data_IF_274464029424
#
_entry.id   IF_274464029424
#
_cell.length_a   1.000
_cell.length_b   1.000
_cell.length_c   1.000
_cell.angle_alpha   90.00
_cell.angle_beta   90.00
_cell.angle_gamma   90.00
#
_symmetry.space_group_name_H-M   'P 1'
#
loop_
_entity.id
_entity.type
_entity.pdbx_description
1 polymer ?
#
# COMPACT_ATOMS: atom_id res chain seq x y z
N UNK A 1 -30.68 21.77 -17.66
CA UNK A 1 -29.40 22.39 -17.56
C UNK A 1 -29.18 21.17 -16.13
N UNK A 2 -29.77 20.39 -15.51
CA UNK A 2 -29.81 19.06 -14.74
C UNK A 2 -28.77 18.10 -15.42
N UNK A 3 -28.79 17.50 -16.78
CA UNK A 3 -28.49 16.52 -16.98
C UNK A 3 -27.35 16.32 -17.15
N UNK A 4 -26.76 17.75 -17.52
CA UNK A 4 -25.40 17.80 -18.11
C UNK A 4 -24.24 17.79 -16.31
N UNK A 5 -24.90 18.58 -15.37
CA UNK A 5 -23.99 18.28 -14.05
C UNK A 5 -24.05 16.69 -13.46
N UNK A 6 -25.29 15.96 -13.41
CA UNK A 6 -25.13 14.37 -13.13
C UNK A 6 -24.09 14.02 -14.05
N UNK A 7 -23.62 14.23 -15.47
CA UNK A 7 -22.39 12.94 -16.47
C UNK A 7 -21.26 13.50 -15.84
N UNK A 8 -21.29 15.19 -16.04
CA UNK A 8 -19.74 15.41 -15.08
C UNK A 8 -19.40 14.94 -13.71
N UNK A 9 -20.30 14.91 -13.27
CA UNK A 9 -20.31 14.07 -11.73
C UNK A 9 -19.82 12.58 -12.08
N UNK A 10 -20.42 11.89 -12.40
CA UNK A 10 -20.14 10.30 -12.71
C UNK A 10 -18.95 10.00 -13.74
N UNK A 11 -18.32 11.03 -14.30
CA UNK A 11 -17.89 11.82 -14.96
C UNK A 11 -16.32 11.30 -13.88
N UNK A 12 -16.18 12.62 -13.05
CA UNK A 12 -15.43 12.62 -12.55
C UNK A 12 -14.83 11.63 -11.41
N UNK A 13 -16.60 11.37 -11.48
CA UNK A 13 -16.05 10.03 -9.85
C UNK A 13 -15.28 8.11 -10.60
N UNK A 14 -15.48 8.33 -11.77
CA UNK A 14 -14.82 7.07 -12.23
C UNK A 14 -13.10 8.00 -12.48
N UNK A 15 -12.54 8.95 -12.65
CA UNK A 15 -11.21 9.30 -12.51
C UNK A 15 -10.52 8.77 -11.49
N UNK A 16 -11.27 8.87 -10.10
CA UNK A 16 -10.76 8.23 -8.85
C UNK A 16 -9.97 7.49 -8.61
N UNK A 17 -10.30 6.35 -9.49
CA UNK A 17 -10.03 4.40 -9.32
C UNK A 17 -8.70 3.87 -9.82
N UNK A 18 -7.90 5.52 -10.63
CA UNK A 18 -6.69 4.89 -11.20
C UNK A 18 -5.53 4.59 -9.88
N UNK A 19 -5.44 3.83 -8.64
CA UNK A 19 -4.74 3.73 -7.45
C UNK A 19 -3.54 2.96 -8.45
N UNK A 20 -2.38 3.19 -8.41
CA UNK A 20 -1.14 2.37 -8.07
C UNK A 20 -0.81 1.75 -7.59
N UNK A 21 -1.14 0.45 -7.78
CA UNK A 21 -0.94 -0.80 -6.47
C UNK A 21 0.13 -1.07 -6.83
N UNK A 22 1.21 -1.13 -5.89
CA UNK A 22 2.62 -1.26 -5.75
C UNK A 22 2.50 -2.48 -4.94
N UNK A 23 2.60 -3.80 -5.82
CA UNK A 23 2.44 -4.98 -4.99
C UNK A 23 4.12 -5.57 -4.14
N UNK A 24 3.85 -6.07 -2.93
CA UNK A 24 5.65 -6.11 -2.15
C UNK A 24 5.54 -7.48 -2.38
N UNK A 25 4.92 -8.53 -3.54
CA UNK A 25 4.95 -9.73 -3.35
C UNK A 25 6.25 -9.81 -4.03
N UNK A 26 7.22 -11.21 -4.04
CA UNK A 26 8.58 -11.35 -4.36
C UNK A 26 8.24 -11.44 -5.78
N UNK A 27 7.27 -11.96 -6.44
CA UNK A 27 7.22 -12.71 -7.68
C UNK A 27 7.27 -11.36 -8.50
N UNK A 28 6.79 -10.34 -8.05
CA UNK A 28 6.03 -8.90 -8.67
C UNK A 28 7.31 -8.26 -9.08
N UNK A 29 7.25 -8.10 -10.37
CA UNK A 29 8.34 -7.01 -10.72
C UNK A 29 8.26 -5.81 -11.50
N UNK A 30 8.23 -4.90 -10.66
CA UNK A 30 7.88 -3.45 -11.58
C UNK A 30 8.55 -2.79 -13.18
N UNK A 31 7.60 -2.89 -14.00
CA UNK A 31 8.29 -2.75 -15.45
C UNK A 31 9.71 -1.28 -15.50
N UNK A 32 9.52 -0.19 -14.56
CA UNK A 32 10.93 0.47 -14.21
C UNK A 32 12.11 -0.47 -13.99
N UNK A 33 12.12 -1.86 -13.44
CA UNK A 33 13.22 -2.70 -13.01
C UNK A 33 13.27 -3.63 -14.05
N UNK A 34 13.02 -3.64 -14.96
CA UNK A 34 13.01 -4.99 -16.11
C UNK A 34 13.98 -4.37 -16.70
N UNK A 35 14.98 -5.53 -17.44
CA UNK A 35 16.55 -4.85 -18.01
C UNK A 35 17.23 -4.56 -17.10
N UNK A 36 17.30 -3.91 -16.20
CA UNK A 36 18.29 -3.71 -15.02
C UNK A 36 18.85 -4.73 -14.80
N UNK A 37 20.50 -4.37 -14.49
CA UNK A 37 20.91 -4.73 -13.43
C UNK A 37 20.29 -4.75 -12.03
N UNK A 38 20.50 -6.10 -11.31
CA UNK A 38 20.40 -6.21 -9.43
C UNK A 38 21.19 -6.61 -8.66
N UNK A 39 21.51 -6.42 -7.87
CA UNK A 39 22.78 -7.33 -7.07
C UNK A 39 21.66 -8.19 -6.07
N UNK A 40 22.66 -9.53 -6.21
CA UNK A 40 22.08 -10.61 -5.59
C UNK A 40 22.93 -11.06 -4.59
N UNK A 41 22.57 -11.66 -3.32
CA UNK A 41 23.17 -11.70 -2.55
C UNK A 41 22.79 -13.19 -1.77
N UNK A 42 23.51 -14.46 -1.56
CA UNK A 42 23.02 -15.41 -1.11
C UNK A 42 23.06 -15.80 0.35
N UNK A 43 22.00 -16.75 0.65
CA UNK A 43 21.72 -16.05 2.55
C UNK A 43 21.24 -17.62 3.03
N UNK A 44 21.05 -18.02 4.35
CA UNK A 44 20.63 -18.92 4.57
C UNK A 44 19.00 -18.41 5.49
N UNK A 45 18.09 -19.25 5.57
CA UNK A 45 16.54 -18.61 6.54
C UNK A 45 17.01 -19.58 8.29
N UNK A 46 17.22 -18.55 8.76
CA UNK A 46 17.36 -18.71 10.11
C UNK A 46 15.97 -19.00 11.19
N UNK A 47 14.95 -17.90 10.53
CA UNK A 47 13.62 -17.82 11.15
C UNK A 47 12.68 -17.45 10.44
N UNK A 48 11.58 -17.56 10.46
CA UNK A 48 10.29 -16.93 9.87
C UNK A 48 9.16 -16.60 10.80
N UNK A 49 8.49 -15.31 10.51
CA UNK A 49 7.68 -14.87 11.21
C UNK A 49 6.55 -14.18 10.88
N UNK A 50 5.30 -14.90 11.14
CA UNK A 50 4.07 -14.25 10.71
C UNK A 50 4.02 -12.72 11.17
N UNK A 51 3.60 -11.53 9.84
CA UNK A 51 3.83 -10.61 10.40
C UNK A 51 2.31 -9.54 9.74
N UNK A 52 2.30 -8.50 10.01
CA UNK A 52 0.67 -7.89 9.45
C UNK A 52 1.43 -6.57 8.93
N UNK A 53 1.94 -6.58 7.45
CA UNK A 53 1.79 -5.02 6.99
C UNK A 53 0.57 -3.84 7.13
N UNK A 54 1.12 -3.12 7.62
CA UNK A 54 0.09 -1.70 7.72
C UNK A 54 -0.95 -1.60 6.70
N UNK A 55 -2.05 -1.04 6.92
CA UNK A 55 -2.57 -0.48 5.07
C UNK A 55 -2.31 0.94 5.23
N UNK A 56 -2.73 1.02 4.10
CA UNK A 56 -2.32 2.83 3.76
C UNK A 56 -3.81 3.81 4.18
N UNK A 57 -3.39 4.21 5.48
CA UNK A 57 -4.06 5.07 6.20
C UNK A 57 -4.49 6.11 5.69
N UNK A 58 -3.17 6.76 4.99
CA UNK A 58 -3.13 8.28 4.29
C UNK A 58 -4.09 8.50 3.38
N UNK A 59 -4.24 7.28 1.95
CA UNK A 59 -4.66 7.38 0.91
C UNK A 59 -6.36 7.26 1.04
N UNK A 60 -6.44 6.52 2.28
CA UNK A 60 -8.19 6.69 2.95
C UNK A 60 -8.80 7.88 3.45
N UNK A 61 -7.47 8.18 4.06
CA UNK A 61 -7.53 9.88 4.87
C UNK A 61 -8.00 11.09 3.76
N UNK A 62 -7.06 11.16 3.01
CA UNK A 62 -7.59 12.17 1.62
C UNK A 62 -8.84 11.69 1.07
N UNK A 63 -9.13 10.46 0.66
CA UNK A 63 -10.37 10.11 -0.25
C UNK A 63 -11.33 10.47 1.14
N UNK A 64 -11.49 9.85 2.01
CA UNK A 64 -12.48 10.46 3.33
C UNK A 64 -12.62 12.02 3.47
N UNK A 65 -12.01 12.67 3.73
CA UNK A 65 -11.92 14.21 4.05
C UNK A 65 -12.30 15.19 2.74
N UNK A 66 -12.20 14.47 1.31
CA UNK A 66 -12.58 15.15 0.03
C UNK A 66 -13.87 14.35 0.17
N UNK A 67 -14.77 13.69 0.29
CA UNK A 67 -15.77 12.67 0.98
C UNK A 67 -16.48 13.46 2.04
N UNK A 68 -15.98 13.70 2.76
CA UNK A 68 -16.78 14.43 3.89
C UNK A 68 -16.75 15.71 3.65
N UNK A 69 -15.50 16.13 3.34
CA UNK A 69 -16.04 18.05 2.95
C UNK A 69 -17.10 18.57 1.94
N UNK A 70 -17.33 17.34 0.56
CA UNK A 70 -18.38 18.21 0.03
C UNK A 70 -19.64 17.53 0.43
N UNK A 71 -19.46 16.44 1.74
CA UNK A 71 -21.01 16.01 2.24
C UNK A 71 -21.37 16.87 3.03
N UNK A 72 -20.49 17.32 3.77
CA UNK A 72 -20.62 18.92 5.28
C UNK A 72 -21.49 19.89 4.13
N UNK A 73 -20.42 20.10 3.09
CA UNK A 73 -20.46 21.58 2.52
C UNK A 73 -22.58 21.35 2.00
N UNK A 74 -22.68 19.98 1.67
CA UNK A 74 -23.75 20.24 1.08
C UNK A 74 -25.18 20.14 1.89
N UNK A 75 -25.13 20.43 3.49
CA UNK A 75 -26.17 20.14 4.38
C UNK A 75 -26.83 21.50 4.67
N UNK A 76 -26.30 22.90 4.59
CA UNK A 76 -26.27 24.07 4.62
C UNK A 76 -26.67 24.70 3.08
N UNK A 77 -27.41 25.80 2.93
CA UNK A 77 -27.72 26.89 1.84
C UNK A 77 -26.65 28.26 2.08
N UNK A 78 -26.25 28.21 3.40
CA UNK A 78 -25.72 29.62 3.37
C UNK A 78 -23.79 29.50 3.18
N UNK A 79 -23.40 30.26 2.94
CA UNK A 79 -22.30 30.20 2.20
C UNK A 79 -21.08 30.19 2.98
N UNK A 80 -21.07 30.58 4.85
CA UNK A 80 -20.40 30.67 5.69
C UNK A 80 -20.89 29.36 6.07
N UNK A 81 -21.91 29.18 6.77
CA UNK A 81 -21.97 28.02 7.04
C UNK A 81 -22.05 26.69 6.65
N UNK A 82 -22.16 26.61 5.02
CA UNK A 82 -21.50 25.74 4.40
C UNK A 82 -19.71 25.18 4.55
N UNK A 83 -18.85 26.39 4.21
CA UNK A 83 -17.72 26.37 4.58
C UNK A 83 -17.37 25.95 6.06
N UNK A 84 -17.59 26.04 6.82
CA UNK A 84 -17.16 25.66 8.41
C UNK A 84 -17.66 24.16 8.06
N UNK A 85 -19.14 23.85 7.68
CA UNK A 85 -19.79 21.96 8.06
C UNK A 85 -18.98 21.59 6.81
N UNK A 86 -18.18 21.80 5.52
CA UNK A 86 -17.51 21.55 4.70
C UNK A 86 -16.08 21.14 5.47
N UNK A 87 -15.39 21.59 6.87
CA UNK A 87 -14.10 21.86 6.91
C UNK A 87 -14.22 20.76 8.13
N UNK A 88 -15.36 20.59 8.85
CA UNK A 88 -16.03 19.74 9.58
C UNK A 88 -16.19 18.47 9.21
N UNK A 89 -16.74 18.48 8.09
CA UNK A 89 -17.39 16.99 7.29
C UNK A 89 -15.59 16.77 6.56
N UNK A 90 -14.63 17.43 6.52
CA UNK A 90 -13.36 16.77 5.92
C UNK A 90 -12.67 15.82 6.99
N UNK A 91 -12.96 16.91 8.36
CA UNK A 91 -11.98 16.36 9.03
C UNK A 91 -12.33 15.02 10.02
N UNK A 92 -13.80 14.90 9.92
CA UNK A 92 -14.38 13.48 10.42
C UNK A 92 -14.55 12.65 9.12
N UNK A 93 -14.47 13.03 7.85
CA UNK A 93 -14.38 11.96 6.71
C UNK A 93 -12.92 11.64 6.57
N UNK A 94 -11.90 12.01 6.80
CA UNK A 94 -10.36 12.15 6.87
C UNK A 94 -9.84 11.23 7.97
N UNK A 95 -10.92 11.19 9.37
CA UNK A 95 -10.61 10.30 10.42
C UNK A 95 -11.04 8.90 9.90
N UNK A 96 -12.62 8.43 9.57
CA UNK A 96 -12.86 7.53 8.98
C UNK A 96 -12.44 6.84 7.87
N UNK A 97 -11.87 7.56 6.73
CA UNK A 97 -11.33 7.28 6.01
C UNK A 97 -9.98 6.99 5.46
N UNK A 98 -8.80 7.12 6.68
CA UNK A 98 -7.74 6.70 7.55
C UNK A 98 -8.20 4.99 7.92
N UNK A 99 -8.63 5.16 9.08
CA UNK A 99 -9.06 3.81 9.40
C UNK A 99 -9.64 2.30 8.50
N UNK A 100 -10.52 3.07 7.79
CA UNK A 100 -11.02 2.18 6.42
C UNK A 100 -9.83 1.69 5.60
N UNK A 101 -9.24 3.29 4.82
CA UNK A 101 -8.31 2.60 3.83
C UNK A 101 -6.94 1.67 4.64
N UNK A 102 -6.65 1.91 6.32
CA UNK A 102 -5.44 1.02 6.67
C UNK A 102 -6.08 -0.30 6.85
N UNK A 103 -7.64 -0.29 7.24
CA UNK A 103 -8.08 -1.87 7.30
C UNK A 103 -8.23 -2.77 6.01
N UNK A 104 -8.83 -1.54 4.86
CA UNK A 104 -9.22 -2.83 3.41
C UNK A 104 -7.49 -3.00 2.59
N UNK A 105 -6.54 -2.19 3.12
CA UNK A 105 -5.04 -2.52 2.23
C UNK A 105 -3.93 -3.17 3.57
N UNK A 106 -4.29 -3.76 4.55
CA UNK A 106 -3.59 -4.75 5.47
C UNK A 106 -3.32 -5.63 4.41
N UNK A 107 -2.39 -6.00 4.73
CA UNK A 107 -1.55 -7.50 4.24
C UNK A 107 -0.83 -8.61 5.10
N UNK A 108 -1.44 -10.20 5.05
CA UNK A 108 -0.18 -10.75 5.54
C UNK A 108 0.82 -10.47 4.87
N UNK A 109 2.04 -10.87 5.87
CA UNK A 109 3.49 -10.53 5.19
C UNK A 109 4.22 -11.58 5.70
N UNK A 110 5.48 -11.77 5.61
CA UNK A 110 6.65 -12.18 6.50
C UNK A 110 7.52 -12.04 6.54
N UNK A 111 8.47 -12.27 8.15
CA UNK A 111 9.69 -11.90 8.31
C UNK A 111 10.47 -12.75 8.36
N UNK A 112 11.24 -12.48 7.37
CA UNK A 112 12.51 -13.62 7.41
C UNK A 112 13.92 -13.38 7.73
N UNK A 113 14.22 -13.75 8.72
CA UNK A 113 15.64 -13.66 9.01
C UNK A 113 16.75 -14.46 8.22
N UNK A 114 17.71 -14.21 7.80
CA UNK A 114 18.98 -14.32 7.00
C UNK A 114 19.78 -14.11 7.53
N UNK A 115 20.68 -15.43 7.33
CA UNK A 115 21.87 -15.38 7.39
C UNK A 115 23.04 -14.93 6.50
N UNK A 116 23.50 -13.67 5.64
CA UNK A 116 24.27 -14.08 4.51
C UNK A 116 25.47 -14.85 4.30
N UNK A 117 26.07 -15.09 3.33
CA UNK A 117 27.31 -15.60 3.38
C UNK A 117 28.62 -14.84 3.52
N UNK A 118 27.74 -13.81 3.28
CA UNK A 118 29.27 -12.47 4.14
C UNK A 118 29.50 -12.66 6.09
N UNK A 119 28.36 -13.51 6.35
CA UNK A 119 28.36 -13.75 7.45
C UNK A 119 27.59 -12.86 8.76
N UNK A 120 26.75 -11.71 7.87
CA UNK A 120 26.20 -11.04 8.64
C UNK A 120 24.74 -11.26 8.74
N UNK A 121 23.95 -11.09 9.92
CA UNK A 121 22.14 -11.39 10.09
C UNK A 121 21.77 -10.31 9.27
N UNK A 122 20.45 -10.22 8.83
CA UNK A 122 19.48 -9.32 8.20
C UNK A 122 17.99 -10.02 8.34
N UNK A 123 16.99 -9.27 8.89
CA UNK A 123 15.82 -9.34 8.64
C UNK A 123 15.42 -8.56 7.57
N UNK A 124 14.36 -9.35 6.61
CA UNK A 124 13.58 -8.81 5.24
C UNK A 124 12.20 -9.50 5.12
N UNK A 125 11.40 -8.09 5.25
CA UNK A 125 9.93 -8.26 5.44
C UNK A 125 9.24 -8.20 4.32
N UNK A 126 8.43 -8.94 3.51
CA UNK A 126 7.80 -8.87 2.46
C UNK A 126 6.34 -9.88 2.48
N UNK A 127 5.69 -9.19 1.48
CA UNK A 127 4.36 -10.10 1.28
C UNK A 127 4.67 -11.06 1.05
N UNK A 128 3.04 -12.16 1.43
CA UNK A 128 3.37 -13.52 1.61
C UNK A 128 2.96 -13.67 0.34
N UNK A 129 3.96 -14.51 -0.88
CA UNK A 129 3.64 -14.43 -2.11
C UNK A 129 3.32 -16.04 -2.32
N UNK A 130 3.47 -16.56 -3.77
CA UNK A 130 3.33 -17.96 -3.72
C UNK A 130 4.53 -18.55 -3.81
N UNK A 131 5.78 -18.55 -3.30
CA UNK A 131 6.73 -19.03 -2.40
C UNK A 131 6.57 -19.47 -1.04
N UNK A 132 7.03 -21.18 -0.75
CA UNK A 132 7.09 -21.59 0.51
C UNK A 132 8.67 -21.08 1.44
N UNK A 133 9.04 -20.60 2.00
CA UNK A 133 10.21 -21.10 2.87
C UNK A 133 10.41 -22.06 3.87
N UNK A 134 11.57 -22.37 4.29
CA UNK A 134 12.08 -22.95 5.35
C UNK A 134 13.07 -22.69 6.20
N UNK A 135 13.10 -23.37 7.62
CA UNK A 135 14.06 -22.69 8.10
C UNK A 135 15.65 -23.88 7.91
N UNK A 136 17.03 -23.48 7.55
CA UNK A 136 17.92 -23.86 7.00
C UNK A 136 17.82 -23.78 5.30
N UNK A 137 16.72 -22.95 4.69
CA UNK A 137 16.90 -23.75 3.31
C UNK A 137 17.94 -22.21 2.86
N UNK A 138 18.44 -22.45 1.18
CA UNK A 138 19.00 -21.47 0.62
C UNK A 138 17.80 -20.69 0.09
N UNK A 139 18.47 -19.40 0.43
CA UNK A 139 18.29 -18.44 -0.71
C UNK A 139 18.80 -17.12 -1.39
N UNK A 140 18.03 -16.94 -1.95
CA UNK A 140 18.43 -15.74 -2.71
C UNK A 140 17.70 -14.14 -2.38
N UNK A 141 18.71 -13.09 -1.95
CA UNK A 141 17.90 -11.78 -2.25
C UNK A 141 18.27 -11.04 -3.46
N UNK A 142 17.52 -10.65 -3.89
CA UNK A 142 17.50 -9.71 -4.81
C UNK A 142 17.50 -8.34 -4.90
N UNK A 143 18.52 -7.09 -4.34
CA UNK A 143 18.38 -5.93 -4.15
C UNK A 143 18.85 -4.64 -5.56
N UNK A 144 17.44 -4.06 -5.19
CA UNK A 144 17.36 -3.06 -6.31
C UNK A 144 16.86 -1.62 -5.87
N UNK A 145 17.93 -0.34 -5.41
CA UNK A 145 17.36 0.81 -5.16
C UNK A 145 16.84 0.73 -3.97
N UNK A 146 17.38 0.14 -3.31
CA UNK A 146 16.70 0.13 -1.35
C UNK A 146 16.46 -0.74 -1.36
N UNK A 147 15.22 -1.79 -1.74
CA UNK A 147 14.26 -2.73 -2.11
C UNK A 147 14.69 -4.09 -2.08
N UNK A 148 14.56 -5.07 -1.49
CA UNK A 148 14.97 -5.94 -1.15
C UNK A 148 13.62 -7.30 -1.15
N UNK A 149 14.18 -8.36 -2.08
CA UNK A 149 13.30 -9.36 -1.78
C UNK A 149 14.18 -10.78 -1.78
N UNK A 150 13.08 -11.74 -1.40
CA UNK A 150 14.13 -12.95 -0.58
C UNK A 150 12.89 -13.87 -2.10
N UNK A 151 14.21 -14.84 -2.64
CA UNK A 151 13.48 -15.63 -3.56
C UNK A 151 14.19 -17.06 -2.65
N UNK A 152 13.25 -18.56 -3.22
CA UNK A 152 13.81 -19.25 -3.22
C UNK A 152 14.96 -19.75 -4.34
N UNK A 153 16.42 -20.81 -3.78
CA UNK A 153 17.02 -21.05 -4.82
C UNK A 153 16.61 -22.69 -5.23
N UNK A 154 16.12 -22.50 -6.74
CA UNK A 154 15.45 -23.78 -7.87
C UNK A 154 16.60 -25.22 -7.57
#
# INVERSE_FOLDING_TARGET
>A
MTASKSIISIFFAMFVVSCSYSSLRPEVVDRSDAQRMQTVVFATVVSIDRVILSGDGDTGAVAGAVVGGIAGASVTDSETESDIAGLLGALVGSAVGSKMGDAATRKPAIEILLDLDSGKTVSIIQEEGDYSFAVGQRVKIIKNKGKSRVMPLQ
#
